data_IF_962295287549
#
_entry.id   IF_962295287549
#
_cell.length_a   1.000
_cell.length_b   1.000
_cell.length_c   1.000
_cell.angle_alpha   90.00
_cell.angle_beta   90.00
_cell.angle_gamma   90.00
#
_symmetry.space_group_name_H-M   'P 1'
#
loop_
_entity.id
_entity.type
_entity.pdbx_description
1 polymer ?
#
# COMPACT_ATOMS: atom_id res chain seq x y z
N UNK A 1 17.71 28.31 30.19
CA UNK A 1 17.42 29.31 29.83
C UNK A 1 17.64 28.64 27.97
N UNK A 2 16.37 28.68 27.31
CA UNK A 2 16.58 27.80 25.78
C UNK A 2 17.05 28.99 25.13
N UNK A 3 17.89 28.62 24.11
CA UNK A 3 18.20 29.67 23.02
C UNK A 3 17.07 30.15 22.09
N UNK A 4 16.93 31.11 21.56
CA UNK A 4 16.14 31.91 20.55
C UNK A 4 16.19 30.92 19.69
N UNK A 5 17.17 31.12 19.12
CA UNK A 5 18.19 30.54 17.44
C UNK A 5 17.42 29.09 17.13
N UNK A 6 16.93 28.18 18.46
CA UNK A 6 16.21 26.69 18.14
C UNK A 6 14.72 27.00 17.62
N UNK A 7 14.29 28.24 17.89
CA UNK A 7 12.96 28.30 17.03
C UNK A 7 12.61 28.61 15.67
N UNK A 8 13.34 29.46 15.20
CA UNK A 8 13.84 29.53 13.93
C UNK A 8 13.61 28.11 12.66
N UNK A 9 14.32 27.66 13.21
CA UNK A 9 14.27 26.36 11.89
C UNK A 9 13.33 25.25 11.76
N UNK A 10 12.78 25.28 12.72
CA UNK A 10 11.01 24.52 12.32
C UNK A 10 10.37 24.86 11.13
N UNK A 11 10.89 24.04 9.87
CA UNK A 11 9.95 24.27 9.05
C UNK A 11 8.69 24.27 9.17
N UNK A 12 7.56 25.45 8.58
CA UNK A 12 6.22 24.54 8.58
C UNK A 12 5.63 23.59 8.52
N UNK A 13 4.74 23.05 8.87
CA UNK A 13 4.53 21.39 9.30
C UNK A 13 3.60 22.24 7.80
N UNK A 14 4.32 21.71 6.33
CA UNK A 14 2.97 21.33 5.04
C UNK A 14 2.27 20.25 5.94
N UNK A 15 0.77 20.63 5.39
CA UNK A 15 -0.37 19.75 5.62
C UNK A 15 -0.73 19.04 3.95
N UNK A 16 0.09 17.93 3.87
CA UNK A 16 0.42 17.27 2.40
C UNK A 16 -0.83 16.42 2.72
N UNK A 17 -2.05 16.77 1.66
CA UNK A 17 -3.30 15.57 0.64
C UNK A 17 -3.55 16.01 -0.22
N UNK A 18 -3.71 14.58 -0.75
CA UNK A 18 -3.87 14.46 -2.10
C UNK A 18 -5.35 15.09 -2.87
N UNK A 19 -5.39 15.96 -3.92
CA UNK A 19 -6.74 16.13 -3.97
C UNK A 19 -7.68 15.41 -4.19
N UNK A 20 -8.18 14.30 -4.27
CA UNK A 20 -9.55 13.73 -4.27
C UNK A 20 -9.00 12.21 -3.51
N UNK A 21 -10.81 11.67 -3.26
CA UNK A 21 -10.18 10.32 -2.81
C UNK A 21 -9.94 9.19 -3.67
N UNK A 22 -9.02 8.07 -3.49
CA UNK A 22 -8.19 7.49 -3.96
C UNK A 22 -7.51 7.73 -4.83
N UNK A 23 -6.86 8.62 -5.00
CA UNK A 23 -5.63 9.18 -5.58
C UNK A 23 -4.45 8.58 -4.89
N UNK A 24 -4.59 8.40 -3.64
CA UNK A 24 -3.55 7.30 -2.67
C UNK A 24 -3.83 6.65 -1.70
N UNK A 25 -3.70 5.79 -1.66
CA UNK A 25 -4.22 4.64 -0.61
C UNK A 25 -2.95 4.74 0.43
N UNK A 26 -3.09 4.54 1.78
CA UNK A 26 -1.88 4.31 2.56
C UNK A 26 -2.32 2.83 3.17
N UNK A 27 -1.33 2.11 3.19
CA UNK A 27 -1.05 0.80 3.37
C UNK A 27 0.26 0.20 4.79
N UNK A 28 -0.45 0.26 5.74
CA UNK A 28 0.82 -0.37 6.70
C UNK A 28 -0.11 -1.55 7.57
N UNK A 29 1.13 -2.19 8.47
CA UNK A 29 0.54 -2.65 9.71
C UNK A 29 0.78 -2.33 10.96
N UNK A 30 -0.20 -2.18 11.69
CA UNK A 30 -0.12 -1.64 13.12
C UNK A 30 0.95 -2.35 14.04
N UNK A 31 1.99 -3.34 13.52
CA UNK A 31 2.47 -4.15 14.23
C UNK A 31 1.49 -5.70 15.14
N UNK A 32 1.89 -5.96 16.23
CA UNK A 32 1.24 -7.29 16.64
C UNK A 32 0.72 -7.14 18.01
N UNK A 33 -0.02 -7.79 18.46
CA UNK A 33 -0.41 -7.82 19.74
C UNK A 33 -0.82 -9.60 19.91
N UNK A 34 -1.03 -10.28 21.53
CA UNK A 34 -1.10 -11.34 21.87
C UNK A 34 -3.13 -11.59 22.72
N UNK A 35 -3.50 -12.61 21.65
CA UNK A 35 -5.17 -12.92 22.31
C UNK A 35 -4.73 -13.91 23.05
N UNK A 36 -5.84 -14.48 24.13
CA UNK A 36 -5.80 -15.21 24.98
C UNK A 36 -5.42 -16.41 24.71
N UNK A 37 -5.89 -17.17 23.16
CA UNK A 37 -5.48 -18.24 22.82
C UNK A 37 -4.32 -18.83 21.89
N UNK A 38 -3.19 -17.98 22.51
CA UNK A 38 -1.85 -17.72 22.96
C UNK A 38 -1.66 -17.43 20.61
N UNK A 39 -2.81 -17.22 20.06
CA UNK A 39 -1.98 -16.08 18.61
C UNK A 39 -1.88 -15.14 18.75
N UNK A 40 -1.38 -14.20 17.18
CA UNK A 40 -1.32 -13.38 17.40
C UNK A 40 -2.08 -12.22 16.40
N UNK A 41 -2.50 -11.15 16.63
CA UNK A 41 -2.98 -10.54 15.67
C UNK A 41 -1.92 -9.08 14.94
N UNK A 42 -2.21 -9.65 13.88
CA UNK A 42 -1.23 -8.42 12.87
C UNK A 42 -2.34 -7.46 12.61
N UNK A 43 -2.84 -6.47 12.80
CA UNK A 43 -3.86 -5.31 12.24
C UNK A 43 -3.56 -4.91 10.64
N UNK A 44 -3.66 -5.13 9.80
CA UNK A 44 -3.52 -4.43 8.62
C UNK A 44 -4.57 -3.22 8.40
N UNK A 45 -4.49 -2.27 8.07
CA UNK A 45 -4.78 -0.92 8.01
C UNK A 45 -4.25 -0.21 6.36
N UNK A 46 -5.69 0.26 6.18
CA UNK A 46 -5.57 0.66 4.61
C UNK A 46 -6.51 2.08 5.07
N UNK A 47 -5.79 3.51 4.82
CA UNK A 47 -6.61 4.54 4.83
C UNK A 47 -6.49 5.18 3.47
N UNK A 48 -7.72 6.17 3.16
CA UNK A 48 -7.99 6.80 1.69
C UNK A 48 -6.96 8.05 2.12
N UNK A 49 -5.61 8.85 1.46
CA UNK A 49 -4.91 10.08 2.16
C UNK A 49 -6.36 11.49 1.68
N UNK A 50 -6.58 11.15 0.82
CA UNK A 50 -7.87 12.74 1.19
C UNK A 50 -8.90 12.54 1.81
N UNK A 51 -9.60 11.84 2.12
CA UNK A 51 -10.81 11.78 2.87
C UNK A 51 -10.59 11.01 4.01
N UNK A 52 -9.90 10.02 4.75
CA UNK A 52 -9.06 9.72 5.64
C UNK A 52 -9.87 8.50 6.25
N UNK A 53 -10.92 8.12 5.62
CA UNK A 53 -11.46 6.94 5.06
C UNK A 53 -10.86 5.75 5.05
N UNK A 54 -11.17 4.44 6.61
CA UNK A 54 -10.82 3.62 6.64
C UNK A 54 -11.01 2.31 5.84
N UNK A 55 -10.57 2.47 4.09
CA UNK A 55 -10.64 1.17 3.83
C UNK A 55 -10.73 -0.08 4.11
N UNK A 56 -9.37 -0.41 4.67
CA UNK A 56 -9.60 -1.68 5.54
C UNK A 56 -9.24 -1.53 6.98
N UNK A 57 -9.26 -2.39 7.99
CA UNK A 57 -9.14 -2.71 9.16
C UNK A 57 -9.31 -4.34 9.44
N UNK A 58 -8.18 -5.04 9.31
CA UNK A 58 -8.59 -6.59 8.85
C UNK A 58 -7.53 -6.93 9.96
N UNK A 59 -7.74 -8.07 11.10
CA UNK A 59 -7.04 -8.61 11.45
C UNK A 59 -6.72 -9.68 10.78
N UNK A 60 -5.20 -10.46 11.24
CA UNK A 60 -4.33 -11.08 10.31
C UNK A 60 -3.74 -12.13 11.05
N UNK A 61 -3.46 -13.23 10.83
CA UNK A 61 -2.87 -14.30 12.07
C UNK A 61 -1.23 -13.47 11.52
N UNK A 62 -1.16 -13.01 10.42
CA UNK A 62 0.67 -12.93 10.63
C UNK A 62 0.52 -11.78 9.18
N UNK A 63 1.74 -11.32 8.72
CA UNK A 63 1.86 -10.26 7.67
C UNK A 63 2.42 -11.07 6.15
N UNK A 64 1.92 -12.33 5.87
CA UNK A 64 1.33 -12.76 4.70
C UNK A 64 0.96 -11.99 3.49
N UNK A 65 1.50 -12.36 2.72
CA UNK A 65 0.83 -11.43 1.19
C UNK A 65 -0.40 -11.93 0.72
N UNK A 66 -0.71 -13.12 1.45
CA UNK A 66 -2.03 -14.24 1.06
C UNK A 66 -3.21 -13.33 1.59
N UNK A 67 -2.63 -13.10 3.16
CA UNK A 67 -3.87 -12.40 3.45
C UNK A 67 -4.03 -10.84 3.20
N UNK A 68 -2.99 -10.04 3.13
CA UNK A 68 -2.75 -8.88 2.34
C UNK A 68 -3.98 -8.50 1.08
N UNK A 69 -3.29 -9.65 0.10
CA UNK A 69 -3.57 -9.85 -1.50
C UNK A 69 -5.42 -10.00 -1.50
N UNK A 70 -5.81 -10.77 -0.78
CA UNK A 70 -7.48 -11.36 -0.01
C UNK A 70 -8.12 -10.13 0.59
N UNK A 71 -7.56 -9.24 1.51
CA UNK A 71 -8.51 -8.27 2.09
C UNK A 71 -8.23 -6.95 1.17
N UNK A 72 -6.85 -6.63 0.13
CA UNK A 72 -7.09 -5.99 -0.74
C UNK A 72 -8.06 -6.42 -2.09
N UNK A 73 -8.33 -7.56 -2.22
CA UNK A 73 -9.53 -8.00 -3.87
C UNK A 73 -10.77 -7.89 -2.71
N UNK A 74 -11.45 -7.91 -1.67
CA UNK A 74 -12.18 -7.75 -0.96
C UNK A 74 -13.05 -5.84 -0.94
N UNK A 75 -11.56 -5.56 -0.76
CA UNK A 75 -11.47 -4.12 -0.51
C UNK A 75 -12.30 -3.32 -2.03
N UNK A 76 -11.09 -3.58 -2.88
CA UNK A 76 -11.30 -3.43 -4.79
C UNK A 76 -11.97 -3.52 -5.57
N UNK A 77 -12.95 -4.82 -4.89
CA UNK A 77 -14.40 -4.81 -5.21
C UNK A 77 -15.49 -4.16 -4.41
N UNK A 78 -15.44 -3.61 -3.91
CA UNK A 78 -16.33 -3.13 -3.00
C UNK A 78 -15.93 -1.35 -3.13
N UNK A 79 -14.52 -0.74 -2.60
CA UNK A 79 -14.55 0.47 -3.23
C UNK A 79 -13.73 0.75 -4.33
N UNK A 80 -13.78 -0.18 -5.65
CA UNK A 80 -12.55 0.13 -6.47
C UNK A 80 -11.54 0.11 -6.43
N UNK A 81 -10.57 0.54 -7.57
CA UNK A 81 -9.28 0.58 -7.48
C UNK A 81 -8.49 2.00 -7.10
N UNK A 82 -7.88 1.90 -6.29
CA UNK A 82 -6.81 3.61 -6.52
C UNK A 82 -6.25 3.57 -7.34
N UNK A 83 -5.52 5.32 -7.59
CA UNK A 83 -4.42 5.53 -8.46
C UNK A 83 -3.36 4.73 -7.78
N UNK A 84 -2.87 5.00 -6.79
CA UNK A 84 -1.88 4.82 -6.03
C UNK A 84 -1.87 4.16 -4.55
N UNK A 85 -0.94 2.88 -4.21
CA UNK A 85 -0.45 2.63 -3.10
C UNK A 85 0.93 2.69 -2.54
N UNK A 86 0.85 3.90 -1.33
CA UNK A 86 1.61 3.73 -0.64
C UNK A 86 2.27 2.90 0.75
N UNK A 87 2.90 2.45 0.75
CA UNK A 87 4.12 1.50 1.89
C UNK A 87 5.03 1.62 2.88
N UNK A 88 5.17 1.09 3.33
CA UNK A 88 6.84 1.19 4.23
C UNK A 88 7.53 0.00 3.15
N UNK A 89 9.05 -0.07 3.29
CA UNK A 89 9.74 -0.70 2.58
C UNK A 89 9.98 -2.19 3.06
N UNK A 90 9.18 -2.67 3.97
CA UNK A 90 8.81 -3.73 4.92
C UNK A 90 8.23 -4.84 4.06
N UNK A 91 7.95 -6.14 4.50
CA UNK A 91 7.90 -7.80 3.95
C UNK A 91 6.37 -7.34 4.58
N UNK A 92 4.94 -7.44 3.51
CA UNK A 92 5.00 -8.39 2.16
C UNK A 92 5.35 -7.49 0.77
N UNK A 93 5.37 -6.31 1.46
CA UNK A 93 4.90 -5.19 -0.05
C UNK A 93 6.40 -4.48 -0.29
N UNK A 94 7.76 -4.93 0.58
CA UNK A 94 9.07 -4.53 -0.30
C UNK A 94 9.82 -5.35 0.41
N UNK A 95 10.97 -5.56 -0.67
CA UNK A 95 12.34 -6.73 -0.50
C UNK A 95 13.42 -5.72 0.12
N UNK A 96 13.35 -5.23 1.32
CA UNK A 96 14.18 -4.87 2.23
C UNK A 96 15.77 -5.09 1.78
N UNK A 97 16.80 -4.95 0.79
CA UNK A 97 18.00 -5.38 -0.12
C UNK A 97 18.29 -6.10 -0.67
N UNK A 98 17.34 -6.59 -1.85
CA UNK A 98 17.92 -7.38 -2.79
C UNK A 98 17.67 -6.41 -3.72
N UNK A 99 16.91 -5.69 -3.63
CA UNK A 99 16.39 -5.27 -4.90
C UNK A 99 15.46 -5.76 -5.86
N UNK A 100 14.35 -5.42 -6.52
CA UNK A 100 13.07 -6.10 -7.19
C UNK A 100 11.90 -6.08 -6.79
N UNK A 101 10.86 -6.24 -7.20
CA UNK A 101 9.41 -6.41 -7.08
C UNK A 101 9.35 -7.85 -5.96
N UNK A 102 8.38 -7.44 -5.62
CA UNK A 102 7.49 -8.54 -4.72
C UNK A 102 6.07 -9.40 -5.39
N UNK A 103 5.81 -10.41 -5.38
CA UNK A 103 4.31 -10.72 -5.90
C UNK A 103 3.31 -10.16 -5.57
N UNK A 104 2.92 -9.45 -4.43
CA UNK A 104 2.28 -8.57 -4.54
C UNK A 104 2.43 -6.99 -5.02
N UNK A 105 3.22 -6.81 -5.30
CA UNK A 105 3.61 -5.70 -6.13
C UNK A 105 3.34 -6.13 -8.12
N UNK A 106 4.11 -7.04 -8.09
CA UNK A 106 3.53 -6.92 -9.62
C UNK A 106 2.16 -7.28 -9.93
N UNK A 107 1.38 -7.97 -9.10
CA UNK A 107 -0.11 -8.13 -8.74
C UNK A 107 -0.64 -6.64 -8.81
N UNK A 108 -0.48 -5.87 -8.44
CA UNK A 108 -0.91 -4.21 -7.97
C UNK A 108 -0.75 -4.00 -9.26
N UNK A 109 0.85 -4.00 -9.92
CA UNK A 109 0.90 -3.05 -10.81
C UNK A 109 0.08 -3.82 -12.15
N UNK A 110 -0.16 -5.11 -12.61
CA UNK A 110 -0.78 -5.64 -13.42
C UNK A 110 -2.03 -4.94 -13.12
N UNK A 111 -3.08 -4.66 -11.97
CA UNK A 111 -4.10 -3.54 -11.91
C UNK A 111 -3.78 -2.47 -12.50
N UNK A 112 -3.04 -1.98 -12.64
CA UNK A 112 -2.49 -0.49 -13.16
C UNK A 112 -2.69 0.18 -12.06
N UNK A 113 -1.93 -0.11 -10.57
CA UNK A 113 -2.16 0.49 -9.59
C UNK A 113 -0.79 0.86 -9.48
N UNK A 114 -0.48 2.81 -9.08
CA UNK A 114 1.09 2.81 -9.23
C UNK A 114 1.68 2.84 -7.55
N UNK A 115 2.80 1.64 -7.37
CA UNK A 115 3.29 2.04 -6.02
C UNK A 115 4.14 2.98 -5.80
N UNK A 116 4.34 3.33 -4.09
CA UNK A 116 5.24 4.29 -3.62
C UNK A 116 5.60 3.73 -2.29
N UNK A 117 6.87 3.64 -1.94
CA UNK A 117 7.40 3.02 -0.73
C UNK A 117 7.80 5.12 0.00
N UNK A 118 7.68 4.59 1.16
CA UNK A 118 7.96 6.11 1.95
C UNK A 118 9.58 6.24 2.68
N UNK A 119 9.66 7.10 1.95
CA UNK A 119 11.38 7.44 2.10
C UNK A 119 11.63 6.94 3.14
N UNK A 120 12.57 6.55 3.80
CA UNK A 120 13.41 6.38 5.12
C UNK A 120 13.39 8.26 5.63
N UNK A 121 13.01 8.29 7.39
CA UNK A 121 13.04 9.19 8.11
C UNK A 121 12.30 10.89 7.07
N UNK A 122 10.78 10.23 6.29
CA UNK A 122 10.55 11.55 5.95
C UNK A 122 8.92 10.81 6.88
N UNK A 123 8.82 11.79 7.78
CA UNK A 123 7.76 11.58 9.24
C UNK A 123 6.41 11.99 8.41
N UNK A 124 6.58 12.84 7.31
CA UNK A 124 5.39 13.85 6.59
C UNK A 124 4.39 12.71 6.24
N UNK A 125 4.79 11.39 5.64
CA UNK A 125 4.33 10.94 4.16
C UNK A 125 3.52 9.90 5.12
N UNK A 126 3.19 9.16 6.51
CA UNK A 126 2.62 8.66 7.45
C UNK A 126 2.47 9.09 8.41
N UNK A 127 2.23 10.20 8.61
CA UNK A 127 1.60 11.36 10.14
C UNK A 127 0.30 10.81 10.27
N UNK A 128 -0.43 10.75 9.02
CA UNK A 128 -1.70 10.48 8.87
C UNK A 128 -2.26 8.55 9.57
N UNK A 129 -1.58 7.80 8.87
CA UNK A 129 -1.92 6.24 9.58
C UNK A 129 -1.22 6.42 11.23
N UNK A 130 -0.02 7.15 11.45
CA UNK A 130 0.25 7.08 12.53
C UNK A 130 -0.78 7.56 14.03
N UNK A 131 -1.31 8.49 13.43
CA UNK A 131 -2.46 9.03 13.77
C UNK A 131 -3.91 8.22 14.17
N UNK A 132 -4.03 7.40 12.86
CA UNK A 132 -4.87 6.55 12.82
C UNK A 132 -4.59 5.48 14.01
N UNK A 133 -2.80 4.98 13.52
CA UNK A 133 -3.08 3.65 14.79
C UNK A 133 -3.03 4.03 16.45
N UNK A 134 -3.12 5.33 16.48
CA UNK A 134 -2.61 5.78 18.10
C UNK A 134 -4.10 5.42 18.64
N UNK A 135 -4.96 6.05 18.16
CA UNK A 135 -6.55 6.19 18.52
C UNK A 135 -7.13 4.19 18.07
N UNK A 136 -6.68 3.74 17.41
CA UNK A 136 -7.21 2.37 17.16
C UNK A 136 -6.40 1.78 18.26
N UNK A 137 -4.65 1.79 18.57
CA UNK A 137 -4.36 1.29 19.53
C UNK A 137 -5.32 2.03 21.24
N UNK A 138 -5.43 2.97 21.58
CA UNK A 138 -5.98 3.71 22.86
C UNK A 138 -7.30 3.36 22.70
N UNK A 139 -8.23 3.16 21.72
CA UNK A 139 -9.55 3.00 21.88
C UNK A 139 -9.95 1.41 22.12
N UNK A 140 -9.06 0.73 20.85
CA UNK A 140 -10.06 -0.61 21.03
C UNK A 140 -8.62 -1.76 21.65
N UNK A 141 -7.38 -1.66 21.22
CA UNK A 141 -6.26 -2.65 21.54
C UNK A 141 -6.30 -2.59 23.05
N UNK A 142 -5.59 -1.30 23.46
CA UNK A 142 -5.50 -1.48 25.44
C UNK A 142 -6.60 -1.89 26.36
N UNK A 143 -7.97 -1.50 25.51
CA UNK A 143 -8.99 -1.57 26.44
C UNK A 143 -9.84 -2.97 26.03
N UNK A 144 -9.35 -3.83 25.31
CA UNK A 144 -9.53 -5.06 25.15
C UNK A 144 -8.85 -6.34 25.14
N UNK A 145 -9.35 -6.91 26.38
CA UNK A 145 -8.62 -9.01 26.20
C UNK A 145 -9.38 -9.36 25.26
N UNK A 146 -8.81 -9.73 23.72
CA UNK A 146 -9.26 -10.88 23.10
C UNK A 146 -9.02 -11.81 23.36
N UNK A 147 -10.26 -12.88 23.33
CA UNK A 147 -9.71 -14.35 22.97
C UNK A 147 -9.63 -15.04 21.90
N UNK A 148 -9.58 -14.46 20.79
CA UNK A 148 -9.53 -14.83 19.31
C UNK A 148 -9.29 -14.05 18.22
N UNK A 149 -9.39 -14.26 17.02
CA UNK A 149 -9.16 -13.14 15.86
C UNK A 149 -10.34 -12.97 15.56
N UNK A 150 -12.03 -13.60 15.68
CA UNK A 150 -13.72 -13.20 15.14
C UNK A 150 -13.69 -11.99 16.15
N UNK A 151 -13.42 -12.41 17.05
CA UNK A 151 -13.52 -11.13 18.45
C UNK A 151 -13.06 -10.00 18.03
N UNK A 152 -11.51 -9.72 18.22
CA UNK A 152 -10.58 -8.60 17.50
C UNK A 152 -11.20 -8.00 16.10
N UNK A 153 -11.85 -9.16 15.43
CA UNK A 153 -12.61 -8.43 13.90
C UNK A 153 -13.92 -7.70 13.91
N UNK A 154 -14.46 -8.01 14.95
CA UNK A 154 -15.74 -7.56 15.27
C UNK A 154 -15.35 -6.56 15.96
N UNK A 155 -14.49 -6.25 16.81
CA UNK A 155 -14.35 -5.12 17.70
C UNK A 155 -14.06 -3.98 16.78
N UNK A 156 -13.31 -4.13 15.21
CA UNK A 156 -12.54 -3.52 14.56
C UNK A 156 -13.49 -2.83 13.51
N UNK A 157 -14.52 -3.77 13.34
CA UNK A 157 -15.39 -3.77 12.64
C UNK A 157 -16.94 -2.62 13.08
N UNK A 158 -17.07 -2.71 14.35
CA UNK A 158 -17.48 -1.59 14.81
C UNK A 158 -16.95 -0.20 14.90
N UNK A 159 -15.69 -0.37 15.64
CA UNK A 159 -14.58 0.82 15.72
C UNK A 159 -14.48 2.00 14.30
N UNK A 160 -14.92 0.63 12.96
CA UNK A 160 -14.34 1.34 11.87
C UNK A 160 -15.46 2.09 11.66
N UNK A 161 -16.46 0.91 11.56
CA UNK A 161 -17.98 1.85 11.47
C UNK A 161 -18.02 3.60 12.17
N UNK A 162 -17.68 3.19 13.14
CA UNK A 162 -17.84 4.61 14.09
C UNK A 162 -16.46 5.74 13.74
N UNK A 163 -15.90 5.38 13.36
CA UNK A 163 -14.23 5.99 12.57
C UNK A 163 -14.84 6.90 11.47
N UNK A 164 -15.26 6.04 10.12
CA UNK A 164 -15.63 6.62 9.42
C UNK A 164 -17.31 7.35 9.10
N UNK A 165 -18.35 6.79 10.01
CA UNK A 165 -19.27 7.63 9.79
C UNK A 165 -19.52 8.28 10.61
N UNK A 166 -19.48 8.37 11.84
CA UNK A 166 -20.10 9.19 12.71
C UNK A 166 -18.87 9.82 14.09
N UNK A 167 -17.72 9.70 13.57
CA UNK A 167 -16.52 10.65 14.38
C UNK A 167 -16.45 11.74 13.55
N UNK A 168 -16.43 13.00 14.33
CA UNK A 168 -15.68 14.24 13.32
C UNK A 168 -14.23 14.11 13.55
N UNK A 169 -13.36 15.02 12.39
CA UNK A 169 -12.16 15.01 12.31
C UNK A 169 -11.73 16.26 11.89
N UNK A 170 -10.74 16.95 12.59
CA UNK A 170 -10.74 18.56 12.95
C UNK A 170 -9.76 18.78 11.50
N UNK A 171 -9.14 17.79 10.90
CA UNK A 171 -8.16 17.88 9.72
C UNK A 171 -8.99 17.98 8.36
N UNK A 172 -10.64 17.27 9.01
CA UNK A 172 -11.48 17.51 7.62
C UNK A 172 -12.82 18.89 8.13
N UNK A 173 -12.02 19.33 8.44
CA UNK A 173 -13.27 20.83 8.83
C UNK A 173 -14.63 19.68 9.67
N UNK A 174 -14.47 18.82 10.66
CA UNK A 174 -15.18 18.08 12.11
C UNK A 174 -16.21 17.47 11.10
N UNK A 175 -15.91 16.74 9.51
CA UNK A 175 -16.54 16.39 9.15
C UNK A 175 -16.61 15.05 9.17
N UNK A 176 -16.78 13.71 8.84
CA UNK A 176 -16.56 12.57 8.85
C UNK A 176 -16.10 12.14 7.68
N UNK A 177 -15.38 10.58 7.79
CA UNK A 177 -14.41 10.53 6.46
C UNK A 177 -15.26 10.66 5.19
N UNK A 178 -16.47 9.28 5.97
CA UNK A 178 -17.71 9.06 4.99
C UNK A 178 -18.55 10.22 3.88
N UNK A 179 -18.40 11.54 4.68
CA UNK A 179 -18.84 12.42 4.04
C UNK A 179 -17.73 13.11 2.84
N UNK A 180 -16.98 12.91 2.95
CA UNK A 180 -15.52 13.49 1.95
C UNK A 180 -15.15 11.72 0.99
N UNK A 181 -15.21 10.93 1.46
CA UNK A 181 -14.91 9.83 0.72
C UNK A 181 -16.32 9.81 -1.00
N UNK A 182 -15.85 8.88 -2.18
CA UNK A 182 -16.70 8.60 -3.01
C UNK A 182 -15.83 7.19 -3.47
N UNK A 183 -16.45 6.30 -3.57
CA UNK A 183 -16.17 5.01 -4.57
C UNK A 183 -15.31 5.32 -5.89
N UNK A 184 -14.19 5.00 -5.96
CA UNK A 184 -13.38 4.80 -7.73
C UNK A 184 -14.30 4.42 -8.35
N UNK A 185 -14.23 5.24 -9.62
CA UNK A 185 -15.12 4.88 -10.77
C UNK A 185 -14.07 3.21 -11.55
N UNK A 186 -12.62 3.21 -11.37
CA UNK A 186 -11.90 2.04 -11.30
C UNK A 186 -12.22 0.87 -11.14
N UNK A 187 -13.21 0.08 -11.24
CA UNK A 187 -13.74 -1.38 -10.95
C UNK A 187 -12.45 -2.63 -10.90
N UNK A 188 -12.68 -3.35 -9.92
CA UNK A 188 -11.90 -4.18 -10.09
C UNK A 188 -11.96 -5.47 -11.47
N UNK A 189 -11.43 -5.58 -12.16
CA UNK A 189 -11.40 -6.18 -13.49
C UNK A 189 -11.87 -7.71 -12.83
N UNK A 190 -12.45 -8.92 -13.79
CA UNK A 190 -13.05 -9.79 -13.34
C UNK A 190 -11.39 -10.97 -13.70
N UNK A 191 -11.00 -11.05 -14.79
CA UNK A 191 -9.73 -11.15 -14.83
C UNK A 191 -8.39 -9.86 -15.44
N UNK A 192 -7.38 -10.54 -14.96
CA UNK A 192 -6.64 -9.52 -15.41
C UNK A 192 -6.01 -9.03 -16.48
N UNK A 193 -5.71 -7.53 -17.27
CA UNK A 193 -5.68 -7.52 -18.45
C UNK A 193 -4.66 -8.13 -19.17
N UNK A 194 -4.96 -8.08 -20.74
CA UNK A 194 -3.00 -8.74 -21.03
C UNK A 194 -2.11 -7.34 -20.99
N UNK A 195 -0.84 -7.73 -21.09
CA UNK A 195 0.10 -6.78 -21.04
C UNK A 195 0.27 -6.53 -22.26
N UNK A 196 0.23 -5.48 -23.17
CA UNK A 196 0.77 -5.11 -24.30
C UNK A 196 1.38 -4.30 -24.06
N UNK A 197 2.70 -4.34 -25.21
CA UNK A 197 3.85 -3.56 -25.06
C UNK A 197 3.77 -2.58 -26.54
N UNK A 198 3.97 -1.07 -26.83
CA UNK A 198 4.32 -0.45 -28.28
C UNK A 198 5.24 -1.58 -29.03
N UNK A 199 4.73 -1.27 -30.56
CA UNK A 199 5.42 -1.88 -31.88
C UNK A 199 6.33 -1.18 -31.43
N UNK A 200 7.84 -1.96 -31.17
CA UNK A 200 8.96 -2.02 -31.56
C UNK A 200 9.89 -2.40 -30.21
N UNK A 201 9.04 -2.93 -29.60
CA UNK A 201 9.70 -3.17 -28.05
C UNK A 201 10.01 -4.43 -28.33
N UNK A 202 11.12 -5.11 -27.45
CA UNK A 202 11.39 -6.76 -27.73
C UNK A 202 10.93 -7.07 -26.63
N UNK A 203 10.16 -8.06 -27.02
CA UNK A 203 9.64 -8.48 -25.88
C UNK A 203 9.54 -9.99 -25.11
N UNK A 204 9.71 -10.08 -24.27
CA UNK A 204 10.96 -11.06 -23.22
C UNK A 204 9.86 -11.85 -22.15
N UNK A 205 9.77 -13.50 -22.35
CA UNK A 205 9.37 -13.83 -21.05
C UNK A 205 10.75 -14.28 -19.90
N UNK A 206 10.17 -13.46 -19.08
CA UNK A 206 11.00 -14.00 -17.45
C UNK A 206 11.17 -15.14 -17.23
N UNK A 207 12.50 -16.18 -17.13
CA UNK A 207 12.62 -17.59 -17.15
C UNK A 207 12.65 -17.66 -15.85
N UNK A 208 12.72 -18.78 -15.17
CA UNK A 208 12.44 -19.23 -14.04
C UNK A 208 14.12 -18.73 -13.13
N UNK A 209 13.71 -18.19 -12.03
CA UNK A 209 14.85 -17.25 -11.39
C UNK A 209 14.80 -15.83 -11.46
N UNK A 210 13.73 -15.08 -12.50
CA UNK A 210 13.84 -14.00 -12.71
C UNK A 210 14.95 -13.56 -13.63
N UNK A 211 15.03 -13.99 -15.08
CA UNK A 211 16.12 -13.98 -15.85
C UNK A 211 15.18 -13.90 -17.01
N UNK A 212 15.94 -12.90 -17.88
CA UNK A 212 15.88 -12.86 -19.90
C UNK A 212 16.76 -12.83 -20.62
N UNK A 213 16.99 -13.39 -21.34
CA UNK A 213 17.68 -13.31 -22.81
C UNK A 213 17.23 -12.12 -23.60
N UNK A 214 18.71 -11.48 -23.32
CA UNK A 214 18.24 -10.50 -24.47
C UNK A 214 19.40 -9.84 -25.02
N UNK A 215 19.65 -10.32 -26.72
CA UNK A 215 20.78 -10.05 -27.93
C UNK A 215 21.72 -11.24 -27.03
N UNK A 216 21.58 -12.46 -26.66
CA UNK A 216 22.24 -13.71 -26.13
C UNK A 216 23.46 -12.87 -24.93
N UNK A 217 22.96 -11.92 -24.06
CA UNK A 217 23.21 -11.35 -22.72
C UNK A 217 22.39 -11.76 -21.90
N UNK A 218 22.08 -12.27 -20.68
CA UNK A 218 21.68 -12.80 -19.58
C UNK A 218 20.88 -11.74 -18.42
N UNK A 219 20.03 -11.50 -18.58
CA UNK A 219 19.75 -10.39 -17.52
C UNK A 219 18.76 -10.59 -16.27
N UNK A 220 19.52 -10.69 -15.65
CA UNK A 220 18.50 -10.52 -14.00
C UNK A 220 17.62 -9.25 -13.69
N UNK A 221 16.46 -9.84 -13.67
CA UNK A 221 15.10 -8.49 -13.45
C UNK A 221 14.77 -9.36 -11.63
N UNK A 222 13.63 -9.81 -11.31
CA UNK A 222 12.84 -10.16 -10.55
C UNK A 222 12.20 -11.41 -10.36
N UNK A 223 12.38 -11.99 -9.62
CA UNK A 223 11.58 -13.18 -9.64
C UNK A 223 10.33 -13.43 -9.39
N UNK A 224 9.78 -12.56 -9.17
CA UNK A 224 8.59 -12.22 -8.81
C UNK A 224 7.65 -12.13 -10.08
N UNK A 225 8.67 -11.75 -11.52
CA UNK A 225 8.42 -11.56 -12.75
C UNK A 225 8.31 -12.90 -13.23
N UNK A 226 8.84 -14.01 -12.83
CA UNK A 226 8.86 -15.17 -13.40
C UNK A 226 7.41 -15.60 -14.40
N UNK A 227 7.88 -15.96 -15.58
CA UNK A 227 6.29 -16.39 -16.63
C UNK A 227 5.63 -15.19 -17.04
N UNK A 228 6.11 -13.90 -16.27
CA UNK A 228 5.32 -12.62 -17.37
C UNK A 228 6.51 -12.39 -18.05
N UNK A 229 5.84 -11.06 -19.33
CA UNK A 229 6.15 -10.30 -20.49
C UNK A 229 6.72 -9.65 -19.81
N UNK A 230 7.95 -9.12 -20.40
CA UNK A 230 8.60 -7.76 -20.27
C UNK A 230 9.38 -6.92 -21.58
N UNK A 231 8.66 -5.87 -21.94
CA UNK A 231 8.91 -4.92 -23.00
C UNK A 231 10.81 -4.86 -22.42
N UNK A 232 11.59 -4.73 -23.94
CA UNK A 232 12.87 -3.87 -23.58
C UNK A 232 12.79 -3.05 -25.15
N UNK A 233 13.15 -2.16 -24.27
CA UNK A 233 13.32 -0.62 -24.98
C UNK A 233 14.89 -0.23 -25.41
N UNK A 234 15.48 -0.16 -26.30
CA UNK A 234 16.68 1.21 -26.85
C UNK A 234 16.27 2.28 -26.15
N UNK A 235 17.44 2.76 -25.17
CA UNK A 235 17.46 3.92 -24.44
C UNK A 235 18.07 4.89 -25.62
N UNK A 236 17.41 6.02 -25.98
CA UNK A 236 17.48 7.24 -26.71
C UNK A 236 19.10 7.86 -26.18
N UNK A 237 19.82 8.05 -27.49
CA UNK A 237 21.19 8.16 -26.76
C UNK A 237 22.14 7.41 -25.99
N UNK A 238 22.00 6.43 -26.22
CA UNK A 238 22.92 5.39 -25.86
C UNK A 238 23.11 4.22 -26.42
N UNK A 239 24.24 4.07 -26.86
CA UNK A 239 24.14 2.47 -28.04
C UNK A 239 23.95 1.08 -27.05
N UNK A 240 23.77 0.59 -27.17
CA UNK A 240 23.62 -0.76 -26.41
C UNK A 240 22.84 -0.56 -25.27
N UNK A 241 22.07 0.14 -24.75
CA UNK A 241 21.64 0.22 -23.50
C UNK A 241 19.77 0.11 -24.01
N UNK A 242 19.53 -1.16 -22.88
CA UNK A 242 18.07 -1.44 -23.11
C UNK A 242 17.40 -0.82 -21.68
N UNK A 243 16.23 0.02 -21.71
CA UNK A 243 15.16 -0.13 -20.32
C UNK A 243 14.27 -1.05 -20.08
N UNK A 244 14.08 -1.96 -19.31
CA UNK A 244 12.89 -2.86 -18.76
C UNK A 244 11.97 -2.42 -18.42
N UNK A 245 10.83 -2.83 -19.38
CA UNK A 245 9.50 -2.12 -19.04
C UNK A 245 8.35 -3.29 -18.03
N UNK A 246 7.64 -2.88 -17.24
CA UNK A 246 6.56 -4.20 -17.20
C UNK A 246 5.18 -3.51 -17.12
N UNK A 247 4.32 -3.78 -17.92
CA UNK A 247 2.96 -3.12 -18.12
C UNK A 247 3.03 -1.62 -18.37
N UNK A 248 4.11 -1.20 -19.27
CA UNK A 248 4.48 0.80 -19.32
C UNK A 248 5.18 0.36 -20.63
#
# INVERSE_FOLDING_TARGET
>A
RISPQASEAATPWQHFEHPWPNALWQMDFKGHFGLADNSRCHPLTVLDDHSRYNIILQALPNERREGVQEALSRAFEQFGLPERINTDNGAPWGNSGQGGLTALEVWLIRLGIRLSHSRPHHPQTNGKEERFHRSLKAEVIDRHSFCDMTQVQQQFDRWRYCYNHERPHEALGLATPAKRYRISPRAMPRELPPIEYPDGDVVRKVQQGGWISLHNVEIRTSTALTGQPVGCRPVADCDGAFGLYFCH
#
